data_IF_754722646700
#
_entry.id   IF_754722646700
#
_cell.length_a   1.000
_cell.length_b   1.000
_cell.length_c   1.000
_cell.angle_alpha   90.00
_cell.angle_beta   90.00
_cell.angle_gamma   90.00
#
_symmetry.space_group_name_H-M   'P 1'
#
loop_
_entity.id
_entity.type
_entity.pdbx_description
1 polymer ?
#
# COMPACT_ATOMS: atom_id res chain seq x y z
N UNK A 1 -8.34 49.32 10.21
CA UNK A 1 -7.45 48.44 11.43
C UNK A 1 -7.86 46.71 11.56
N UNK A 2 -7.21 45.84 11.24
CA UNK A 2 -7.76 44.32 10.85
C UNK A 2 -7.73 43.62 12.08
N UNK A 3 -8.31 43.04 12.81
CA UNK A 3 -8.31 42.05 14.17
C UNK A 3 -8.42 40.67 13.60
N UNK A 4 -6.98 40.13 13.64
CA UNK A 4 -6.58 38.68 13.59
C UNK A 4 -7.23 38.08 14.83
N UNK A 5 -8.39 37.08 14.44
CA UNK A 5 -8.81 36.64 16.26
C UNK A 5 -8.81 34.95 15.86
N UNK A 6 -7.50 34.50 16.71
CA UNK A 6 -7.16 32.99 16.05
C UNK A 6 -8.55 32.79 16.74
N UNK A 7 -9.11 30.81 15.96
CA UNK A 7 -9.88 30.28 16.41
C UNK A 7 -8.98 29.43 16.98
N UNK A 8 -9.91 28.91 18.48
CA UNK A 8 -9.10 27.63 18.99
C UNK A 8 -9.15 26.69 18.19
N UNK A 9 -7.72 26.08 18.13
CA UNK A 9 -7.89 24.81 17.28
C UNK A 9 -7.69 23.50 17.68
N UNK A 10 -8.67 22.77 17.07
CA UNK A 10 -8.67 21.67 17.73
C UNK A 10 -7.87 20.74 17.09
N UNK A 11 -6.03 21.62 17.09
CA UNK A 11 -4.83 20.68 16.48
C UNK A 11 -4.92 19.38 17.23
N UNK A 12 -5.27 18.43 16.34
CA UNK A 12 -5.23 17.05 16.34
C UNK A 12 -3.44 16.56 15.87
N UNK A 13 -2.61 16.18 16.37
CA UNK A 13 -1.26 16.15 16.03
C UNK A 13 -1.25 15.35 15.01
N UNK A 14 -0.34 15.59 13.99
CA UNK A 14 -0.10 14.51 12.87
C UNK A 14 0.71 13.86 13.06
N UNK A 15 0.79 12.22 13.40
CA UNK A 15 1.57 11.56 14.03
C UNK A 15 1.87 10.44 12.76
N UNK A 16 3.27 10.36 12.03
CA UNK A 16 3.60 9.60 11.14
C UNK A 16 3.04 8.15 11.91
N UNK A 17 2.64 7.58 10.94
CA UNK A 17 2.20 5.81 11.24
C UNK A 17 3.31 5.08 10.75
N UNK A 18 4.25 4.17 11.42
CA UNK A 18 4.71 3.38 10.24
C UNK A 18 3.79 1.87 10.67
N UNK A 19 3.52 1.41 9.51
CA UNK A 19 3.19 0.24 8.83
C UNK A 19 3.83 -0.25 8.49
N UNK A 20 3.92 -2.20 9.22
CA UNK A 20 4.55 -3.09 8.60
C UNK A 20 4.12 -3.89 7.56
N UNK A 21 4.47 -4.14 6.38
CA UNK A 21 3.44 -5.07 5.56
C UNK A 21 4.19 -6.33 5.34
N UNK A 22 3.79 -7.31 4.98
CA UNK A 22 4.48 -8.53 4.61
C UNK A 22 3.16 -9.09 3.61
N UNK A 23 4.22 -9.52 2.39
CA UNK A 23 2.90 -10.40 1.18
C UNK A 23 3.95 -11.39 1.25
N UNK A 24 2.80 -12.78 1.62
CA UNK A 24 3.33 -14.19 1.49
C UNK A 24 2.90 -14.90 0.04
N UNK A 25 4.22 -15.29 -0.48
CA UNK A 25 3.79 -16.30 -1.60
C UNK A 25 3.89 -18.03 -1.13
N UNK A 26 3.00 -18.60 -0.82
CA UNK A 26 2.72 -19.77 -0.72
C UNK A 26 2.82 -20.67 -1.49
N UNK A 27 2.87 -20.80 -2.93
CA UNK A 27 3.54 -21.39 -4.03
C UNK A 27 4.62 -21.65 -4.03
N UNK A 28 5.32 -23.20 -4.58
CA UNK A 28 6.50 -23.91 -4.78
C UNK A 28 7.16 -23.11 -5.72
N UNK A 29 6.85 -22.29 -6.57
CA UNK A 29 7.23 -21.47 -7.41
C UNK A 29 7.57 -19.74 -7.29
N UNK A 30 8.44 -19.34 -7.44
CA UNK A 30 8.43 -17.98 -7.60
C UNK A 30 6.87 -17.01 -8.11
N UNK A 31 6.66 -15.85 -7.59
CA UNK A 31 5.65 -15.12 -8.04
C UNK A 31 6.79 -14.05 -8.05
N UNK A 32 6.49 -13.51 -9.31
CA UNK A 32 6.37 -11.56 -9.60
C UNK A 32 5.11 -11.06 -9.48
N UNK A 33 4.97 -9.68 -9.27
CA UNK A 33 4.39 -9.09 -9.10
C UNK A 33 4.56 -7.60 -9.45
N UNK A 34 3.28 -6.81 -10.04
CA UNK A 34 3.40 -4.90 -10.02
C UNK A 34 3.04 -4.75 -8.42
N UNK A 35 3.99 -4.00 -8.34
CA UNK A 35 4.34 -3.35 -6.90
C UNK A 35 2.92 -2.41 -6.63
N UNK A 36 2.75 -1.64 -8.20
CA UNK A 36 1.39 -0.53 -8.12
C UNK A 36 0.05 -1.03 -7.69
N UNK A 37 -0.03 0.02 -6.90
CA UNK A 37 -1.68 -0.04 -6.16
C UNK A 37 -1.35 -1.06 -5.20
N UNK A 38 -0.43 -1.65 -4.74
CA UNK A 38 -0.21 -2.51 -3.75
C UNK A 38 1.21 -1.66 -2.77
N UNK A 39 0.76 -2.10 -1.35
CA UNK A 39 1.87 -1.13 -0.43
C UNK A 39 2.90 -0.94 -0.87
N UNK A 40 3.88 -2.11 -1.42
CA UNK A 40 5.30 -1.91 -2.19
C UNK A 40 5.23 -0.86 -3.23
N UNK A 41 4.28 -0.09 -3.58
CA UNK A 41 4.41 0.94 -4.45
C UNK A 41 4.81 2.21 -3.83
N UNK A 42 6.48 2.61 -3.95
CA UNK A 42 7.36 3.97 -3.33
C UNK A 42 6.29 5.34 -2.84
N UNK A 43 4.57 5.22 -3.37
CA UNK A 43 3.70 6.08 -3.06
C UNK A 43 2.82 5.72 -2.48
N UNK A 44 2.50 4.73 -1.61
CA UNK A 44 1.74 3.83 -0.91
C UNK A 44 1.13 4.22 0.29
N UNK A 45 1.81 5.45 0.80
CA UNK A 45 1.39 5.84 1.91
C UNK A 45 0.25 7.26 1.26
N UNK A 46 -0.04 7.80 0.32
CA UNK A 46 -0.74 8.62 -0.70
C UNK A 46 -1.53 8.16 -1.82
N UNK A 47 -1.97 6.99 -2.38
CA UNK A 47 -2.08 6.19 -2.89
C UNK A 47 -3.54 5.41 -2.44
N UNK A 48 -3.94 5.77 -1.09
CA UNK A 48 -5.21 5.16 -0.61
C UNK A 48 -5.29 3.81 -0.04
N UNK A 49 -3.96 3.61 -0.57
CA UNK A 49 -3.85 1.57 -0.28
C UNK A 49 -3.98 1.22 1.29
N UNK A 50 -3.70 2.32 2.12
CA UNK A 50 -4.01 1.58 3.78
C UNK A 50 -5.51 2.49 3.61
N UNK A 51 -6.42 2.32 4.25
CA UNK A 51 -7.57 2.38 4.51
C UNK A 51 -7.46 2.32 5.83
N UNK A 52 -8.02 3.85 6.72
CA UNK A 52 -7.42 4.12 8.16
C UNK A 52 -9.11 5.05 8.74
N UNK A 53 -9.98 4.17 9.04
CA UNK A 53 -11.21 4.54 9.54
C UNK A 53 -12.24 4.79 8.59
N UNK A 54 -11.88 3.99 7.27
CA UNK A 54 -12.91 4.08 6.23
C UNK A 54 -12.73 5.09 5.12
N UNK A 55 -11.15 6.09 5.09
CA UNK A 55 -11.11 6.69 4.47
C UNK A 55 -10.51 6.01 3.34
N UNK A 56 -10.94 7.11 1.84
CA UNK A 56 -10.06 6.09 0.62
C UNK A 56 -9.67 7.29 -0.05
N UNK A 57 -8.48 7.17 -0.86
CA UNK A 57 -8.34 8.01 -1.72
C UNK A 57 -7.83 7.75 -3.07
N UNK A 58 -7.66 8.16 -4.10
CA UNK A 58 -7.78 7.40 -5.84
C UNK A 58 -6.56 7.58 -6.10
N UNK A 59 -7.00 6.56 -6.94
CA UNK A 59 -5.49 5.70 -8.15
C UNK A 59 -4.97 6.29 -9.45
N UNK A 60 -3.60 6.04 -9.41
CA UNK A 60 -2.89 7.23 -10.81
C UNK A 60 -2.42 5.84 -11.88
N UNK A 61 -2.38 6.82 -12.84
CA UNK A 61 -2.11 5.69 -14.48
C UNK A 61 -1.01 6.34 -15.11
N UNK A 62 -0.09 5.28 -14.88
CA UNK A 62 0.68 5.70 -16.07
C UNK A 62 1.14 4.25 -16.84
N UNK A 63 1.96 3.58 -17.19
CA UNK A 63 3.03 2.68 -17.92
C UNK A 63 3.72 1.99 -16.52
N UNK A 64 3.74 1.14 -16.48
CA UNK A 64 4.49 0.15 -15.82
C UNK A 64 5.75 -0.06 -16.47
N UNK A 65 6.99 0.37 -15.42
CA UNK A 65 8.51 -0.41 -15.87
C UNK A 65 8.70 -1.29 -15.04
N UNK A 66 9.90 -1.94 -15.87
CA UNK A 66 10.36 -2.99 -14.84
C UNK A 66 11.17 -2.92 -13.32
N UNK A 67 11.33 -1.40 -13.22
CA UNK A 67 11.30 -1.22 -11.61
C UNK A 67 10.25 -1.02 -10.65
N UNK A 68 8.66 -1.44 -11.55
CA UNK A 68 7.75 -1.84 -10.58
C UNK A 68 7.84 -3.51 -10.50
N UNK A 69 8.26 -4.06 -11.10
CA UNK A 69 8.28 -5.75 -10.73
C UNK A 69 9.09 -6.23 -9.37
N UNK A 70 8.27 -7.21 -9.03
CA UNK A 70 8.70 -7.18 -7.27
C UNK A 70 8.02 -8.88 -7.42
N UNK A 71 10.15 -9.64 -7.24
CA UNK A 71 9.72 -10.95 -7.00
C UNK A 71 9.38 -11.13 -5.43
N UNK A 72 8.77 -12.54 -4.67
CA UNK A 72 8.96 -13.19 -3.88
C UNK A 72 9.30 -14.49 -4.27
N UNK A 73 10.33 -15.29 -3.33
CA UNK A 73 10.52 -17.01 -3.84
C UNK A 73 9.26 -17.27 -3.24
N UNK A 74 9.60 -18.63 -4.04
CA UNK A 74 8.55 -20.05 -3.49
C UNK A 74 8.56 -19.84 -2.22
N UNK A 75 7.45 -19.99 -1.36
CA UNK A 75 7.67 -20.34 0.03
C UNK A 75 7.77 -19.13 0.89
N UNK A 76 7.84 -18.24 0.76
CA UNK A 76 8.87 -17.30 1.32
C UNK A 76 7.34 -15.58 1.47
N UNK A 77 8.18 -14.59 1.88
CA UNK A 77 7.37 -13.65 2.27
C UNK A 77 8.45 -12.29 2.10
N UNK A 78 7.84 -11.45 1.60
CA UNK A 78 8.64 -9.92 1.06
C UNK A 78 8.05 -8.65 2.24
N UNK A 79 8.90 -8.54 3.48
CA UNK A 79 8.30 -7.39 3.94
C UNK A 79 8.74 -5.77 3.87
N UNK A 80 8.18 -4.77 4.16
CA UNK A 80 8.23 -3.33 3.75
C UNK A 80 7.39 -2.47 4.73
N UNK A 81 8.34 -1.98 5.63
CA UNK A 81 7.50 -1.13 6.41
C UNK A 81 7.06 0.37 5.46
N UNK A 82 5.72 0.89 5.14
CA UNK A 82 5.57 2.24 4.95
C UNK A 82 5.10 3.41 6.24
N UNK A 83 5.82 4.11 6.19
CA UNK A 83 5.22 5.23 6.84
C UNK A 83 4.11 6.90 6.42
N UNK A 84 2.98 6.40 6.67
CA UNK A 84 1.86 7.52 6.64
C UNK A 84 2.15 8.71 7.30
N UNK A 85 2.26 9.75 6.95
CA UNK A 85 3.46 11.01 7.86
C UNK A 85 2.70 12.25 8.63
N UNK A 86 1.26 11.97 7.70
CA UNK A 86 0.24 13.27 8.30
C UNK A 86 -1.61 12.72 8.75
N UNK A 87 -1.73 11.93 9.96
CA UNK A 87 -3.11 11.19 9.99
C UNK A 87 -3.67 11.65 11.16
N UNK A 88 -4.42 12.52 11.10
CA UNK A 88 -5.31 12.81 12.57
C UNK A 88 -5.53 11.69 13.89
N UNK A 89 -4.41 11.02 14.35
CA UNK A 89 -5.00 9.77 15.39
C UNK A 89 -5.13 10.45 16.11
N UNK A 90 -5.67 9.81 17.17
CA UNK A 90 -6.45 10.33 18.92
C UNK A 90 -5.93 9.12 19.46
N UNK A 91 -5.22 10.59 20.55
CA UNK A 91 -4.49 9.45 21.75
C UNK A 91 -5.52 8.57 22.47
N UNK A 92 -5.29 7.54 22.59
CA UNK A 92 -6.15 6.66 23.50
C UNK A 92 -7.03 6.00 22.93
N UNK A 93 -7.74 6.08 21.29
CA UNK A 93 -8.93 5.95 20.44
C UNK A 93 -8.09 4.88 20.12
N UNK A 94 -9.04 3.81 19.78
CA UNK A 94 -9.07 2.50 18.97
C UNK A 94 -8.77 3.28 17.36
N UNK A 95 -8.28 2.47 16.55
CA UNK A 95 -7.58 2.59 15.47
C UNK A 95 -7.41 1.90 14.54
N UNK A 96 -8.37 1.23 13.24
CA UNK A 96 -8.11 0.69 12.32
C UNK A 96 -7.38 0.83 11.37
N UNK A 97 -6.59 0.13 11.23
CA UNK A 97 -5.83 -0.57 9.43
C UNK A 97 -6.17 -1.57 8.72
N UNK A 98 -6.01 -1.28 7.56
CA UNK A 98 -6.55 -2.62 6.68
C UNK A 98 -5.56 -1.83 5.26
N UNK A 99 -4.81 -2.66 4.39
CA UNK A 99 -4.32 -2.77 3.25
C UNK A 99 -5.88 -3.13 2.27
N UNK A 100 -5.99 -2.61 0.87
CA UNK A 100 -7.07 -3.00 0.12
C UNK A 100 -6.45 -2.11 -1.33
N UNK A 101 -6.57 -2.88 -2.47
CA UNK A 101 -5.94 -2.73 -3.36
C UNK A 101 -6.86 -3.07 -5.04
N UNK A 102 -5.72 -3.00 -5.69
CA UNK A 102 -5.56 -4.44 -7.12
C UNK A 102 -4.53 -4.52 -7.30
N UNK A 103 -4.21 -5.72 -7.23
CA UNK A 103 -3.26 -6.41 -8.26
C UNK A 103 -3.45 -6.15 -9.87
N UNK A 104 -2.36 -5.26 -9.96
CA UNK A 104 -2.44 -4.63 -11.67
C UNK A 104 -1.87 -5.99 -12.61
N UNK A 105 -0.89 -6.77 -12.13
CA UNK A 105 -0.34 -8.22 -12.46
C UNK A 105 0.02 -9.02 -11.60
N UNK A 106 0.24 -10.09 -11.72
CA UNK A 106 0.94 -11.64 -11.26
C UNK A 106 1.12 -12.57 -11.94
N UNK A 107 2.30 -13.08 -12.22
CA UNK A 107 2.81 -14.19 -13.01
C UNK A 107 3.44 -14.71 -12.14
N UNK A 108 3.57 -16.44 -12.06
CA UNK A 108 4.04 -17.81 -11.83
C UNK A 108 5.48 -17.67 -12.15
N UNK A 109 6.23 -16.98 -12.35
CA UNK A 109 7.74 -16.61 -12.79
C UNK A 109 8.68 -15.90 -12.18
N UNK A 110 9.96 -15.55 -11.98
CA UNK A 110 11.30 -14.90 -11.78
C UNK A 110 11.09 -13.25 -12.58
N UNK A 111 11.24 -12.27 -11.46
CA UNK A 111 11.39 -11.29 -12.28
C UNK A 111 12.26 -10.90 -13.28
N UNK A 112 12.77 -11.92 -14.59
CA UNK A 112 13.23 -11.69 -15.23
C UNK A 112 12.77 -12.15 -16.59
N UNK A 113 12.01 -13.07 -16.06
CA UNK A 113 11.27 -14.32 -17.40
C UNK A 113 10.18 -13.38 -17.04
N UNK A 114 9.83 -12.29 -16.67
CA UNK A 114 8.34 -11.17 -17.25
C UNK A 114 8.91 -10.64 -18.53
N UNK A 115 8.37 -10.88 -19.37
CA UNK A 115 8.73 -10.38 -20.62
C UNK A 115 8.11 -8.66 -20.81
N UNK A 116 8.52 -8.02 -21.57
CA UNK A 116 8.19 -6.74 -21.96
C UNK A 116 6.39 -6.28 -22.75
N UNK A 117 6.46 -7.59 -23.42
CA UNK A 117 5.09 -7.74 -24.10
C UNK A 117 3.89 -7.82 -22.85
N UNK A 118 4.39 -8.86 -21.95
CA UNK A 118 3.51 -8.84 -20.55
C UNK A 118 3.34 -7.84 -19.61
N UNK A 119 4.72 -6.67 -19.70
CA UNK A 119 4.57 -5.86 -18.84
C UNK A 119 3.36 -4.26 -19.80
N UNK A 120 3.62 -4.27 -20.67
CA UNK A 120 2.89 -3.19 -21.77
C UNK A 120 1.51 -3.42 -21.92
N UNK A 121 0.98 -4.87 -22.05
CA UNK A 121 -0.21 -5.26 -21.57
C UNK A 121 -0.98 -4.79 -20.83
N UNK A 122 -0.67 -4.23 -19.81
CA UNK A 122 -1.64 -3.64 -18.73
C UNK A 122 -3.19 -4.08 -18.46
N UNK A 123 -3.11 -5.76 -18.63
CA UNK A 123 -4.13 -6.28 -19.00
C UNK A 123 -4.04 -7.77 -18.83
N UNK A 124 -2.53 -8.40 -19.23
CA UNK A 124 -2.75 -9.74 -19.65
C UNK A 124 -1.36 -10.48 -18.75
N UNK A 125 -1.56 -9.79 -17.49
CA UNK A 125 -0.80 -10.67 -16.34
C UNK A 125 -1.83 -12.51 -16.39
N UNK A 126 -1.13 -13.32 -15.41
CA UNK A 126 -1.87 -14.60 -15.60
C UNK A 126 -2.54 -14.55 -14.76
N UNK A 127 -3.12 -13.89 -13.67
CA UNK A 127 -3.83 -12.81 -12.52
C UNK A 127 -3.80 -11.51 -12.42
N UNK A 128 -4.91 -10.67 -11.97
CA UNK A 128 -5.44 -9.46 -11.69
C UNK A 128 -6.70 -10.04 -10.94
N UNK A 129 -6.45 -8.64 -9.85
CA UNK A 129 -7.53 -8.79 -8.80
C UNK A 129 -7.54 -8.24 -7.57
N UNK A 130 -8.73 -7.58 -6.91
CA UNK A 130 -8.84 -7.04 -5.72
C UNK A 130 -7.96 -8.13 -4.50
N UNK A 131 -7.44 -7.10 -3.62
CA UNK A 131 -7.22 -7.87 -2.55
C UNK A 131 -7.60 -7.24 -1.31
N UNK A 132 -7.21 -7.32 -0.13
CA UNK A 132 -7.71 -6.72 1.37
C UNK A 132 -6.89 -7.71 2.36
N UNK A 133 -6.23 -7.03 3.25
CA UNK A 133 -5.25 -7.53 4.41
C UNK A 133 -6.27 -8.55 5.03
N UNK A 134 -5.59 -8.53 6.45
CA UNK A 134 -6.42 -8.27 7.79
C UNK A 134 -6.56 -7.26 7.96
N UNK A 135 -7.31 -6.31 9.30
CA UNK A 135 -8.13 -5.64 9.73
C UNK A 135 -6.88 -5.64 10.95
N UNK A 136 -5.68 -4.61 11.08
CA UNK A 136 -5.37 -4.62 12.73
C UNK A 136 -5.88 -3.26 13.40
N UNK A 137 -6.14 -3.36 14.74
CA UNK A 137 -6.74 -2.59 15.94
C UNK A 137 -5.62 -2.26 16.55
N UNK A 138 -5.32 -0.89 16.63
CA UNK A 138 -4.10 -0.62 17.45
C UNK A 138 -4.39 1.11 18.10
N UNK A 139 -3.71 1.57 19.12
CA UNK A 139 -4.10 2.31 20.07
C UNK A 139 -2.47 3.75 20.10
N UNK A 140 -2.38 4.85 19.73
CA UNK A 140 -1.79 5.87 19.86
C UNK A 140 -1.52 5.95 21.29
N UNK A 141 -0.59 5.49 22.05
CA UNK A 141 0.29 6.02 23.31
C UNK A 141 1.04 7.00 23.35
N UNK A 142 1.57 8.02 24.38
CA UNK A 142 2.55 8.39 24.37
C UNK A 142 3.51 8.13 25.74
#
# INVERSE_FOLDING_TARGET
>A
MFKICPRPSLYRPLNPLPINVAIHNPANTPVTFLNRGTPFDPRANLLGIFQINDTIKINCWLPPSRDDLVEIPAESSKEQTVTIPWIPLEEGHEHTVEAKGIWHGIWACTRDEVTNLQLESLGEGEARGKFESERVVFKVTR
#
